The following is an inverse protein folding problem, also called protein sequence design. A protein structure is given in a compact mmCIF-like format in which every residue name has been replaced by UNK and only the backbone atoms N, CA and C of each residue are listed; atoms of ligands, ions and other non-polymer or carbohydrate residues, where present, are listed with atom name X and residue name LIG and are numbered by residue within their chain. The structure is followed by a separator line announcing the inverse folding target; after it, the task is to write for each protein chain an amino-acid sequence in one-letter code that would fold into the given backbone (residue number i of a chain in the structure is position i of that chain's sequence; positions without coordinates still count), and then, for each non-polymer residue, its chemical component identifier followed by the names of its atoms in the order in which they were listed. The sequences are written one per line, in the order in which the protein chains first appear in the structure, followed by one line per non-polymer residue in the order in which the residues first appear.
data_IF_729851948137
#
_entry.id   IF_729851948137
#
_cell.length_a   1.000
_cell.length_b   1.000
_cell.length_c   1.000
_cell.angle_alpha   90.00
_cell.angle_beta   90.00
_cell.angle_gamma   90.00
#
_symmetry.space_group_name_H-M   'P 1'
#
loop_
_entity.id
_entity.type
_entity.pdbx_description
1 polymer ?
#
# COMPACT_ATOMS: atom_id res chain seq x y z
N UNK A 1 -43.64 7.24 -9.38
CA UNK A 1 -43.05 6.25 -8.08
C UNK A 1 -41.89 5.72 -8.66
N UNK A 2 -41.04 5.88 -7.93
CA UNK A 2 -39.84 5.56 -8.21
C UNK A 2 -39.64 3.61 -7.99
N UNK A 3 -39.03 2.66 -8.60
CA UNK A 3 -39.11 1.20 -8.68
C UNK A 3 -38.11 0.98 -7.28
N UNK A 4 -38.81 0.08 -6.46
CA UNK A 4 -37.67 -0.88 -5.36
C UNK A 4 -36.33 -1.02 -5.82
N UNK A 5 -36.19 -1.08 -7.07
CA UNK A 5 -34.65 -1.40 -7.41
C UNK A 5 -34.13 0.03 -8.00
N UNK A 6 -34.86 1.09 -8.38
CA UNK A 6 -33.73 1.99 -8.46
C UNK A 6 -33.60 2.83 -7.14
N UNK A 7 -34.20 2.92 -5.62
CA UNK A 7 -34.01 3.38 -4.39
C UNK A 7 -33.12 2.26 -4.15
N UNK A 8 -32.74 1.30 -4.53
CA UNK A 8 -31.69 0.29 -4.00
C UNK A 8 -30.28 0.26 -4.73
N UNK A 9 -30.45 0.65 -5.86
CA UNK A 9 -29.26 0.91 -6.84
C UNK A 9 -28.62 2.48 -5.93
N UNK A 10 -29.58 3.70 -5.79
CA UNK A 10 -29.34 4.64 -5.64
C UNK A 10 -28.59 4.70 -4.02
N UNK A 11 -29.27 3.86 -3.05
CA UNK A 11 -28.47 3.54 -1.30
C UNK A 11 -27.11 2.88 -2.06
N UNK A 12 -26.94 1.76 -2.37
CA UNK A 12 -26.05 1.52 -3.24
C UNK A 12 -24.90 2.14 -3.53
N UNK A 13 -24.87 3.31 -4.28
CA UNK A 13 -24.13 4.52 -4.46
C UNK A 13 -23.80 5.15 -4.01
N UNK A 14 -24.76 5.52 -2.99
CA UNK A 14 -24.49 6.78 -2.02
C UNK A 14 -23.61 6.20 -1.15
N UNK A 15 -23.92 4.92 -0.31
CA UNK A 15 -22.61 4.03 0.49
C UNK A 15 -21.76 4.26 0.21
N UNK A 16 -21.19 3.62 -1.29
CA UNK A 16 -19.73 3.62 -1.17
C UNK A 16 -19.11 4.75 -1.74
N UNK A 17 -19.75 5.93 -2.19
CA UNK A 17 -19.35 6.87 -2.04
C UNK A 17 -19.24 7.36 -0.81
N UNK A 18 -19.88 7.95 0.68
CA UNK A 18 -19.90 7.92 1.84
C UNK A 18 -18.56 7.09 2.18
N UNK A 19 -18.10 6.09 1.69
CA UNK A 19 -16.96 5.33 2.39
C UNK A 19 -15.81 5.87 1.48
N UNK A 20 -14.91 6.65 2.22
CA UNK A 20 -13.25 6.26 1.85
C UNK A 20 -12.36 5.47 2.40
N UNK A 21 -11.11 5.02 1.97
CA UNK A 21 -10.06 4.56 2.59
C UNK A 21 -10.04 5.43 3.95
N UNK A 22 -9.39 4.88 5.11
CA UNK A 22 -9.26 5.36 6.01
C UNK A 22 -7.59 6.03 5.27
N UNK A 23 -6.87 7.40 5.95
CA UNK A 23 -5.49 7.76 5.50
C UNK A 23 -4.64 6.73 5.95
N UNK A 24 -4.89 6.47 7.33
CA UNK A 24 -3.70 5.35 7.65
C UNK A 24 -3.65 4.25 6.57
N UNK A 25 -4.69 3.47 5.85
CA UNK A 25 -4.73 2.11 5.19
C UNK A 25 -4.32 2.95 3.86
N UNK A 26 -4.10 4.17 3.15
CA UNK A 26 -3.51 4.49 2.01
C UNK A 26 -2.22 5.10 2.33
N UNK A 27 -1.40 5.33 3.28
CA UNK A 27 -0.51 5.31 3.96
C UNK A 27 0.64 4.14 4.20
N UNK A 28 0.25 3.57 4.65
CA UNK A 28 0.73 2.02 4.43
C UNK A 28 0.53 1.27 3.39
N UNK A 29 -0.64 1.45 2.42
CA UNK A 29 -0.39 0.53 0.89
C UNK A 29 0.82 1.21 0.27
N UNK A 30 0.83 3.02 0.44
CA UNK A 30 2.02 3.48 -0.27
C UNK A 30 3.58 2.88 0.18
N UNK A 31 3.52 2.76 1.54
CA UNK A 31 4.77 2.27 1.83
C UNK A 31 5.00 0.79 1.68
N UNK A 32 3.70 -0.28 1.06
CA UNK A 32 3.87 -1.78 0.66
C UNK A 32 4.53 -1.74 -0.82
N UNK A 33 3.66 -0.78 -1.43
CA UNK A 33 4.29 -0.64 -3.16
C UNK A 33 5.77 0.08 -3.22
N UNK A 34 6.10 0.78 -2.24
CA UNK A 34 7.24 1.24 -1.91
C UNK A 34 8.58 -0.02 -1.72
N UNK A 35 8.21 -1.09 -0.75
CA UNK A 35 8.86 -1.73 -0.64
C UNK A 35 8.47 -3.32 -1.93
N UNK A 36 7.57 -3.21 -2.17
CA UNK A 36 8.00 -4.16 -3.26
C UNK A 36 8.44 -3.83 -4.77
N UNK A 37 8.73 -2.72 -5.15
CA UNK A 37 9.27 -1.71 -5.93
C UNK A 37 10.65 -2.31 -5.49
N UNK A 38 11.35 -2.03 -4.43
CA UNK A 38 12.76 -2.23 -3.87
C UNK A 38 13.22 -3.38 -4.25
N UNK A 39 12.37 -4.54 -3.37
CA UNK A 39 12.41 -5.86 -3.45
C UNK A 39 12.97 -6.72 -5.02
N UNK A 40 11.71 -6.21 -5.59
CA UNK A 40 11.74 -6.53 -7.18
C UNK A 40 13.04 -5.72 -7.85
N UNK A 41 13.95 -5.02 -8.25
CA UNK A 41 15.03 -4.33 -7.97
C UNK A 41 16.21 -4.95 -7.59
N UNK A 42 15.91 -5.17 -6.39
CA UNK A 42 17.06 -6.43 -5.51
C UNK A 42 17.01 -7.72 -6.17
N UNK A 43 15.73 -8.50 -6.11
CA UNK A 43 15.89 -9.72 -7.14
C UNK A 43 15.84 -9.59 -8.74
N UNK A 44 15.90 -8.29 -9.14
CA UNK A 44 16.24 -8.36 -10.55
C UNK A 44 18.05 -8.09 -10.60
N UNK A 45 18.60 -7.34 -10.05
CA UNK A 45 19.74 -7.11 -10.00
C UNK A 45 20.80 -8.57 -8.65
N UNK A 46 20.03 -9.30 -8.57
CA UNK A 46 20.68 -10.55 -7.45
C UNK A 46 21.73 -11.33 -8.48
N UNK A 47 21.08 -12.27 -10.27
CA UNK A 47 21.88 -12.61 -10.82
C UNK A 47 23.28 -12.12 -11.24
N UNK A 48 23.54 -10.78 -11.39
CA UNK A 48 24.73 -9.96 -11.55
C UNK A 48 25.69 -9.61 -10.67
N UNK A 49 24.57 -9.02 -9.31
CA UNK A 49 25.63 -9.43 -8.11
C UNK A 49 26.45 -10.93 -7.47
N UNK A 50 25.33 -11.69 -7.79
CA UNK A 50 25.74 -13.05 -7.54
C UNK A 50 26.87 -13.56 -8.32
N UNK A 51 26.98 -13.00 -9.34
CA UNK A 51 28.04 -13.86 -10.65
C UNK A 51 29.35 -12.77 -10.34
N UNK A 52 29.71 -11.22 -9.87
CA UNK A 52 30.72 -11.10 -9.52
C UNK A 52 31.09 -11.39 -8.01
N UNK A 53 30.06 -12.01 -7.77
CA UNK A 53 30.69 -13.18 -6.31
C UNK A 53 31.03 -14.31 -6.60
N UNK A 54 31.01 -14.93 -6.97
CA UNK A 54 30.74 -16.27 -7.98
C UNK A 54 32.14 -16.18 -8.71
N UNK A 55 32.74 -15.18 -8.94
CA UNK A 55 33.92 -15.37 -10.34
C UNK A 55 35.41 -15.09 -10.10
N UNK A 56 35.90 -15.24 -8.43
CA UNK A 56 37.28 -15.37 -8.36
C UNK A 56 37.21 -15.90 -6.48
N UNK A 57 37.56 -16.54 -6.38
CA UNK A 57 38.88 -17.00 -5.10
C UNK A 57 38.57 -15.66 -3.85
N UNK A 58 38.41 -16.21 -2.43
CA UNK A 58 37.72 -15.74 -1.26
C UNK A 58 38.57 -14.23 -0.87
N UNK A 59 38.48 -13.38 -1.49
CA UNK A 59 38.84 -11.85 -1.67
C UNK A 59 38.13 -10.64 -0.94
N UNK A 60 38.54 -9.80 0.06
CA UNK A 60 38.22 -9.25 1.21
C UNK A 60 36.99 -8.23 0.19
N UNK A 61 37.50 -8.09 -1.11
CA UNK A 61 36.29 -6.94 -1.64
C UNK A 61 34.90 -7.66 -2.24
N UNK A 62 35.39 -9.42 -2.68
CA UNK A 62 33.66 -9.63 -2.29
C UNK A 62 33.08 -10.40 -1.78
N UNK A 63 34.14 -10.24 -0.36
CA UNK A 63 33.23 -10.43 1.24
C UNK A 63 32.59 -9.48 1.49
N UNK A 64 33.12 -8.14 1.40
CA UNK A 64 32.72 -6.66 1.38
C UNK A 64 31.10 -6.78 0.81
N UNK A 65 31.50 -6.86 -0.86
CA UNK A 65 29.92 -7.40 -1.62
C UNK A 65 29.03 -8.01 -1.39
N UNK A 66 29.56 -9.16 -0.69
CA UNK A 66 27.82 -9.96 -0.38
C UNK A 66 27.72 -9.50 0.91
N UNK A 67 28.26 -8.89 1.79
CA UNK A 67 28.29 -8.72 3.05
C UNK A 67 27.20 -7.28 3.17
N UNK A 68 27.57 -6.79 2.08
CA UNK A 68 26.90 -5.64 1.54
C UNK A 68 25.18 -5.79 0.72
N UNK A 69 25.04 -7.01 -0.01
CA UNK A 69 24.06 -7.63 -0.34
C UNK A 69 23.33 -8.03 0.99
N UNK A 70 24.11 -8.83 1.49
CA UNK A 70 22.94 -9.62 2.43
C UNK A 70 22.76 -8.53 3.65
N UNK A 71 23.42 -7.65 3.99
CA UNK A 71 22.51 -6.08 5.16
C UNK A 71 21.99 -5.65 4.11
N UNK A 72 21.23 -5.26 2.64
CA UNK A 72 20.63 -4.58 1.94
C UNK A 72 19.12 -5.68 1.91
N UNK A 73 19.34 -7.31 1.73
CA UNK A 73 18.16 -8.07 2.27
C UNK A 73 17.94 -7.81 3.23
N UNK A 74 18.74 -7.86 4.66
CA UNK A 74 18.14 -7.74 6.15
C UNK A 74 17.31 -6.58 6.37
N UNK A 75 17.40 -5.32 5.92
CA UNK A 75 16.90 -3.92 6.51
C UNK A 75 15.50 -4.51 5.74
N UNK A 76 15.54 -4.86 4.55
CA UNK A 76 14.61 -5.05 3.73
C UNK A 76 13.40 -5.90 4.20
N UNK A 77 13.70 -7.18 5.09
CA UNK A 77 13.08 -8.18 5.71
C UNK A 77 12.53 -7.32 7.39
N UNK A 78 13.45 -6.38 8.28
CA UNK A 78 13.19 -5.41 8.81
C UNK A 78 11.86 -4.91 8.94
N UNK A 79 11.90 -3.97 7.36
CA UNK A 79 11.10 -2.97 7.30
C UNK A 79 9.53 -3.81 7.40
N UNK A 80 9.73 -5.10 6.30
CA UNK A 80 8.58 -5.90 5.48
C UNK A 80 7.63 -6.40 7.35
N UNK A 81 8.78 -7.06 7.94
CA UNK A 81 8.23 -7.43 9.37
C UNK A 81 7.25 -6.18 10.39
N UNK A 82 8.44 -5.08 10.01
CA UNK A 82 7.29 -3.75 10.69
C UNK A 82 5.92 -3.11 9.86
N UNK A 83 5.80 -3.70 8.85
CA UNK A 83 5.20 -3.45 7.84
C UNK A 83 3.59 -4.34 8.09
N UNK A 84 4.28 -5.39 8.17
CA UNK A 84 3.34 -6.41 8.30
C UNK A 84 2.41 -5.91 9.95
N UNK A 85 3.28 -5.99 10.56
CA UNK A 85 2.55 -5.77 11.92
C UNK A 85 1.41 -4.02 12.51
N UNK A 86 1.65 -3.62 11.24
CA UNK A 86 1.03 -2.28 11.46
C UNK A 86 0.07 -2.64 10.28
N UNK A 87 -0.35 -3.67 9.27
CA UNK A 87 -1.46 -3.85 8.67
C UNK A 87 -2.24 -4.36 9.22
N UNK A 88 -2.53 -4.55 10.59
CA UNK A 88 -3.42 -5.07 11.28
C UNK A 88 -4.45 -3.91 11.69
N UNK A 89 -5.57 -3.82 10.56
CA UNK A 89 -6.34 -2.57 10.23
C UNK A 89 -7.95 -3.42 10.99
N UNK A 90 -8.90 -2.89 12.12
CA UNK A 90 -9.66 -3.31 12.16
C UNK A 90 -10.74 -2.57 10.95
N UNK A 91 -10.75 -1.26 10.54
CA UNK A 91 -11.88 -1.14 9.81
C UNK A 91 -10.76 -0.31 8.46
N UNK A 92 -10.78 -0.97 7.44
CA UNK A 92 -10.35 -0.11 6.54
C UNK A 92 -10.93 1.12 5.49
N UNK A 93 -12.12 1.47 5.80
CA UNK A 93 -12.83 2.48 4.94
C UNK A 93 -13.87 3.49 6.58
N UNK A 94 -13.32 4.49 6.63
CA UNK A 94 -14.49 5.37 7.34
C UNK A 94 -15.84 6.26 6.38
N UNK A 95 -16.61 6.55 6.96
CA UNK A 95 -17.87 7.33 6.35
C UNK A 95 -16.94 8.55 6.16
N UNK A 96 -17.02 8.97 5.04
CA UNK A 96 -16.54 10.17 4.31
C UNK A 96 -18.09 11.56 5.15
N UNK A 97 -17.31 12.53 5.99
CA UNK A 97 -18.08 13.13 6.61
C UNK A 97 -18.41 13.81 5.48
N UNK A 98 -20.15 13.77 5.54
CA UNK A 98 -21.54 14.15 4.73
C UNK A 98 -21.58 15.32 4.84
N UNK A 99 -20.71 16.63 3.86
CA UNK A 99 -21.42 18.25 3.98
C UNK A 99 -22.58 18.38 3.74
N UNK A 100 -23.48 18.04 4.83
CA UNK A 100 -24.70 18.19 4.78
C UNK A 100 -24.81 19.88 4.67
N UNK A 101 -25.00 20.64 3.87
CA UNK A 101 -25.95 22.21 4.27
C UNK A 101 -25.80 22.39 2.02
N UNK A 102 -26.80 21.54 1.46
CA UNK A 102 -27.40 22.26 0.55
C UNK A 102 -28.85 22.45 0.81
N UNK A 103 -29.29 23.57 1.12
CA UNK A 103 -30.36 23.50 1.45
C UNK A 103 -30.80 23.67 0.43
N UNK A 104 -32.31 22.85 0.40
CA UNK A 104 -33.14 22.90 -0.63
C UNK A 104 -33.72 24.56 -0.44
N UNK A 105 -33.57 25.51 -1.55
CA UNK A 105 -34.36 26.50 -1.09
C UNK A 105 -35.77 26.25 -1.62
N UNK A 106 -36.73 25.56 -1.11
CA UNK A 106 -37.93 25.61 -0.99
C UNK A 106 -38.85 26.63 -1.44
N UNK A 107 -38.80 27.90 -2.62
CA UNK A 107 -39.17 28.66 -2.51
C UNK A 107 -40.60 28.33 -2.72
N UNK A 108 -41.97 28.51 -1.44
CA UNK A 108 -43.27 28.49 -2.22
C UNK A 108 -44.26 29.83 -2.72
N UNK A 109 -44.45 29.09 -3.65
CA UNK A 109 -45.76 29.74 -4.62
C UNK A 109 -45.27 30.49 -5.75
#
# INVERSE_FOLDING_TARGET
KATQQEVKNKIAREETRYRQRLESVKVWLTRVENIDTRVNDLVSTSPIQLAKLCLCDLSSKNVCLSYKYGKRVFLLLEEVKVLKSEGNFDEVTELTPISEVKERHTQPT
#
